data_IF_569844346958
#
_entry.id   IF_569844346958
#
_cell.length_a   1.000
_cell.length_b   1.000
_cell.length_c   1.000
_cell.angle_alpha   90.00
_cell.angle_beta   90.00
_cell.angle_gamma   90.00
#
_symmetry.space_group_name_H-M   'P 1'
#
loop_
_entity.id
_entity.type
_entity.pdbx_description
1 polymer ?
#
# COMPACT_ATOMS: atom_id res chain seq x y z
N UNK A 1 -15.55 -25.75 20.99
CA UNK A 1 -14.35 -27.01 20.90
C UNK A 1 -13.01 -25.86 20.70
N UNK A 2 -11.99 -25.90 21.94
CA UNK A 2 -10.73 -25.85 21.82
C UNK A 2 -10.75 -24.18 21.04
N UNK A 3 -10.42 -23.39 21.93
CA UNK A 3 -9.72 -21.65 21.89
C UNK A 3 -8.74 -21.61 22.54
N UNK A 4 -7.34 -22.68 21.76
CA UNK A 4 -5.96 -22.55 22.77
C UNK A 4 -5.23 -21.58 21.44
N UNK A 5 -4.81 -20.42 22.87
CA UNK A 5 -3.09 -19.71 22.14
C UNK A 5 -2.67 -20.57 21.62
N UNK A 6 -2.36 -20.11 20.00
CA UNK A 6 -1.58 -21.11 19.45
C UNK A 6 0.43 -20.07 20.05
N UNK A 7 0.35 -19.45 21.26
CA UNK A 7 1.08 -18.77 21.94
C UNK A 7 2.80 -18.93 22.39
N UNK A 8 2.71 -20.64 22.11
CA UNK A 8 4.03 -21.75 22.41
C UNK A 8 4.39 -22.18 21.38
N UNK A 9 4.44 -21.92 20.04
CA UNK A 9 5.86 -22.64 19.08
C UNK A 9 6.93 -21.79 19.23
N UNK A 10 8.12 -22.57 19.90
CA UNK A 10 9.47 -22.33 19.83
C UNK A 10 9.74 -22.02 18.67
N UNK A 11 9.37 -22.63 17.47
CA UNK A 11 9.78 -22.39 15.99
C UNK A 11 8.81 -21.44 15.27
N UNK A 12 8.23 -20.67 15.96
CA UNK A 12 6.72 -19.68 15.57
C UNK A 12 8.24 -19.06 14.43
N UNK A 13 7.92 -18.50 13.22
CA UNK A 13 8.87 -17.91 12.71
C UNK A 13 8.11 -16.31 12.70
N UNK A 14 8.19 -14.89 13.26
CA UNK A 14 7.67 -13.67 12.77
C UNK A 14 9.05 -12.73 12.74
N UNK A 15 8.50 -12.00 11.61
CA UNK A 15 9.33 -10.55 11.75
C UNK A 15 8.24 -9.34 11.14
N UNK A 16 9.05 -8.29 10.80
CA UNK A 16 9.23 -7.05 10.03
C UNK A 16 9.43 -7.11 8.46
N UNK A 17 9.00 -7.10 7.25
CA UNK A 17 9.37 -7.14 5.85
C UNK A 17 8.85 -5.90 5.29
N UNK A 18 10.20 -4.50 5.28
CA UNK A 18 10.26 -2.99 4.26
C UNK A 18 10.05 -3.83 2.64
N UNK A 19 8.63 -3.56 2.05
CA UNK A 19 8.29 -3.29 0.78
C UNK A 19 9.12 -1.74 0.28
N UNK A 20 9.95 -1.62 -0.87
CA UNK A 20 10.54 -0.36 -0.90
C UNK A 20 10.72 -0.81 -2.80
N UNK A 21 10.87 0.57 -2.95
CA UNK A 21 11.06 0.59 -4.37
C UNK A 21 10.52 2.12 -5.32
N UNK A 22 10.74 2.52 -6.41
CA UNK A 22 10.15 3.50 -7.17
C UNK A 22 7.84 3.76 -7.06
N UNK A 23 7.39 4.57 -7.11
CA UNK A 23 6.29 4.24 -7.72
C UNK A 23 6.15 4.09 -8.99
N UNK A 24 4.61 3.07 -8.88
CA UNK A 24 4.10 2.18 -9.94
C UNK A 24 4.72 0.75 -9.74
N UNK A 25 5.63 0.29 -9.44
CA UNK A 25 6.57 -1.11 -9.71
C UNK A 25 5.56 -2.12 -8.48
N UNK A 26 4.33 -1.95 -8.41
CA UNK A 26 3.17 -2.47 -7.79
C UNK A 26 3.03 -3.29 -6.13
N UNK A 27 4.20 -2.44 -5.38
CA UNK A 27 4.07 -2.92 -3.64
C UNK A 27 3.20 -3.30 -3.25
N UNK A 28 1.83 -2.34 -3.20
CA UNK A 28 0.43 -2.36 -2.76
C UNK A 28 -0.13 -3.32 -3.42
N UNK A 29 -0.09 -4.09 -4.83
CA UNK A 29 -0.15 -5.04 -5.41
C UNK A 29 0.24 -6.10 -4.35
N UNK A 30 1.56 -6.47 -4.33
CA UNK A 30 2.10 -7.22 -3.68
C UNK A 30 1.24 -7.57 -2.38
N UNK A 31 1.10 -6.44 -1.71
CA UNK A 31 0.71 -6.48 -0.55
C UNK A 31 -0.97 -7.20 -0.43
N UNK A 32 -1.77 -6.60 -0.66
CA UNK A 32 -3.18 -7.24 -1.12
C UNK A 32 -2.86 -8.57 -1.25
N UNK A 33 -2.07 -8.71 -2.74
CA UNK A 33 -1.75 -10.56 -2.69
C UNK A 33 -1.60 -11.25 -1.78
N UNK A 34 -0.38 -10.93 -1.36
CA UNK A 34 -0.16 -11.40 -0.05
C UNK A 34 -1.09 -11.96 1.61
N UNK A 35 -1.87 -10.19 1.79
CA UNK A 35 -3.05 -10.56 2.40
C UNK A 35 -3.88 -11.06 2.14
N UNK A 36 -4.43 -11.43 0.67
CA UNK A 36 -5.71 -12.07 0.30
C UNK A 36 -6.64 -11.04 0.31
N UNK A 37 -6.60 -9.99 0.82
CA UNK A 37 -7.62 -8.46 0.91
C UNK A 37 -7.01 -7.38 0.65
N UNK A 38 -8.20 -6.41 -0.18
CA UNK A 38 -7.52 -5.23 -0.74
C UNK A 38 -7.60 -4.17 0.86
N UNK A 39 -6.36 -4.04 1.43
CA UNK A 39 -5.81 -3.37 2.05
C UNK A 39 -5.18 -2.20 1.74
N UNK A 40 -4.53 -2.34 0.72
CA UNK A 40 -3.90 -1.02 0.21
C UNK A 40 -4.59 -0.70 -1.06
N UNK A 41 -4.30 0.65 -1.51
CA UNK A 41 -4.87 1.55 -2.40
C UNK A 41 -4.08 0.92 -4.17
N UNK A 42 -4.44 1.10 -5.10
CA UNK A 42 -3.36 0.78 -6.32
C UNK A 42 -3.92 2.22 -7.28
N UNK A 43 -2.95 2.51 -8.28
CA UNK A 43 -3.24 3.54 -9.05
C UNK A 43 -2.07 3.41 -9.34
N UNK A 44 -2.05 4.09 -10.94
CA UNK A 44 -1.05 4.08 -11.76
C UNK A 44 -0.11 5.61 -11.50
N UNK A 45 -1.16 6.78 -10.86
CA UNK A 45 -0.60 8.12 -10.32
C UNK A 45 0.69 7.70 -9.36
N UNK A 46 1.69 8.66 -9.81
CA UNK A 46 2.49 8.76 -8.98
C UNK A 46 2.23 9.23 -7.51
N UNK A 47 2.61 8.75 -6.15
CA UNK A 47 2.19 9.17 -5.04
C UNK A 47 0.91 8.84 -4.46
N UNK A 48 0.40 7.64 -4.79
CA UNK A 48 -0.51 6.71 -4.01
C UNK A 48 -0.62 6.55 -3.24
N UNK A 49 0.40 5.48 -2.45
CA UNK A 49 0.37 5.28 -1.12
C UNK A 49 1.25 6.42 -0.66
N UNK A 50 0.59 6.86 0.56
CA UNK A 50 0.90 8.09 1.42
C UNK A 50 1.46 7.95 3.39
N UNK A 51 0.30 6.88 3.14
CA UNK A 51 0.58 6.47 4.87
C UNK A 51 1.66 5.23 4.62
N UNK A 52 2.13 4.86 5.88
CA UNK A 52 2.69 3.22 6.17
C UNK A 52 1.57 2.43 6.13
N UNK A 53 1.25 1.39 5.53
CA UNK A 53 0.63 0.59 5.67
C UNK A 53 1.08 -1.25 5.93
N UNK A 54 0.40 -2.03 7.08
CA UNK A 54 1.03 -2.70 7.57
C UNK A 54 0.12 -3.73 7.09
N UNK A 55 0.58 -4.94 6.08
CA UNK A 55 -0.03 -6.15 5.77
C UNK A 55 0.24 -7.68 6.65
N UNK A 56 -0.64 -8.08 7.21
CA UNK A 56 -0.28 -9.12 8.31
C UNK A 56 -0.65 -10.30 7.32
N UNK A 57 0.64 -11.44 7.00
CA UNK A 57 0.08 -12.75 6.70
C UNK A 57 0.27 -13.15 8.10
N UNK A 58 -0.30 -14.35 8.27
CA UNK A 58 -0.49 -15.00 9.29
C UNK A 58 -0.42 -16.69 8.41
N UNK A 59 0.10 -17.28 9.14
CA UNK A 59 -0.20 -19.10 9.30
C UNK A 59 0.43 -19.79 10.37
N UNK A 60 -0.21 -21.03 10.35
CA UNK A 60 0.19 -21.62 11.76
C UNK A 60 1.41 -21.96 12.43
N UNK A 61 2.24 -21.34 11.26
CA UNK A 61 3.94 -21.71 11.60
C UNK A 61 4.89 -20.54 11.76
N UNK A 62 4.02 -19.01 10.65
CA UNK A 62 4.90 -18.08 10.76
C UNK A 62 3.76 -16.67 10.81
N UNK A 63 4.20 -15.56 11.50
CA UNK A 63 3.55 -13.97 10.94
C UNK A 63 4.42 -13.52 10.27
N UNK A 64 4.43 -12.94 8.77
CA UNK A 64 5.23 -11.80 8.19
C UNK A 64 4.23 -10.78 8.22
N UNK A 65 4.93 -9.66 8.65
CA UNK A 65 4.32 -7.89 8.92
C UNK A 65 5.19 -7.36 7.85
N UNK A 66 4.49 -7.09 6.83
CA UNK A 66 4.89 -6.70 5.56
C UNK A 66 4.19 -4.96 5.92
N UNK A 67 5.47 -4.15 5.74
CA UNK A 67 5.31 -2.25 5.39
C UNK A 67 5.81 -2.07 4.25
N UNK A 68 4.45 -1.49 3.81
CA UNK A 68 4.33 -1.00 2.70
C UNK A 68 4.60 0.76 2.82
N UNK A 69 5.66 0.89 1.94
CA UNK A 69 6.37 2.58 2.32
C UNK A 69 5.73 3.44 0.99
N UNK A 70 5.71 4.80 1.06
CA UNK A 70 5.41 5.90 -0.07
C UNK A 70 6.82 5.33 -1.11
N UNK A 71 6.39 5.31 -2.38
CA UNK A 71 7.47 5.32 -3.71
C UNK A 71 8.45 6.11 -3.45
N UNK A 72 9.86 5.52 -3.19
CA UNK A 72 11.17 6.35 -3.09
C UNK A 72 11.35 7.21 -4.01
N UNK A 73 11.51 8.10 -4.08
CA UNK A 73 11.75 9.11 -5.49
C UNK A 73 12.57 10.28 -5.12
N UNK A 74 13.31 11.06 -5.86
CA UNK A 74 14.04 12.45 -5.21
C UNK A 74 12.81 13.44 -5.16
N UNK A 75 12.64 13.92 -3.70
CA UNK A 75 11.64 14.76 -3.38
C UNK A 75 11.67 16.02 -3.69
N UNK A 76 10.61 16.80 -4.34
CA UNK A 76 9.95 17.88 -4.73
C UNK A 76 9.48 18.68 -4.50
N UNK A 77 8.77 18.59 -2.66
CA UNK A 77 8.17 19.21 -1.95
C UNK A 77 8.51 18.59 -0.49
N UNK A 78 7.96 19.28 0.62
CA UNK A 78 8.02 18.92 2.02
C UNK A 78 7.59 17.78 2.78
N UNK A 79 6.28 17.20 1.69
CA UNK A 79 5.55 16.62 1.98
C UNK A 79 5.95 15.23 1.48
N UNK A 80 6.82 15.50 0.49
CA UNK A 80 7.72 14.22 -0.36
C UNK A 80 9.02 14.21 0.26
N UNK A 81 9.80 15.00 0.90
CA UNK A 81 10.91 14.77 1.57
C UNK A 81 10.64 13.88 2.78
N UNK A 82 9.46 14.46 3.57
CA UNK A 82 8.92 13.37 5.02
C UNK A 82 8.94 12.27 4.26
N UNK A 83 7.71 11.77 3.05
CA UNK A 83 7.37 10.47 3.17
C UNK A 83 8.78 9.92 2.73
N UNK A 84 9.83 10.39 1.99
CA UNK A 84 11.32 9.69 1.83
C UNK A 84 11.84 9.67 3.12
N UNK A 85 11.84 10.18 3.95
CA UNK A 85 12.28 10.04 5.49
C UNK A 85 11.86 8.55 5.86
N UNK A 86 10.29 8.81 6.49
CA UNK A 86 9.63 8.01 6.71
C UNK A 86 9.69 6.76 5.89
N UNK A 87 9.85 6.51 4.89
CA UNK A 87 10.39 5.21 4.52
C UNK A 87 11.59 4.50 4.24
N UNK A 88 12.97 5.52 4.61
CA UNK A 88 14.13 4.85 5.13
C UNK A 88 14.25 4.69 6.50
N UNK A 89 14.34 5.44 7.48
CA UNK A 89 13.66 5.21 8.87
C UNK A 89 13.22 3.99 8.96
N UNK A 90 12.18 3.17 8.19
CA UNK A 90 11.63 1.90 8.52
C UNK A 90 12.78 0.61 8.29
N UNK A 91 13.53 1.28 7.57
CA UNK A 91 14.75 0.16 7.13
C UNK A 91 15.79 -0.62 7.83
N UNK A 92 15.85 0.28 8.59
CA UNK A 92 16.79 -0.79 9.79
C UNK A 92 15.86 -0.94 11.17
N UNK A 93 14.78 -1.11 11.64
CA UNK A 93 13.96 -1.91 12.57
C UNK A 93 13.17 -2.77 11.52
N UNK A 94 13.30 -3.35 10.54
CA UNK A 94 13.04 -4.35 9.84
C UNK A 94 13.79 -5.44 9.87
N UNK A 95 13.13 -6.86 9.83
CA UNK A 95 13.93 -8.11 9.65
C UNK A 95 14.47 -8.63 8.35
N UNK A 96 14.06 -7.81 7.07
CA UNK A 96 14.09 -8.13 5.75
C UNK A 96 13.71 -6.69 4.99
N UNK A 97 14.36 -6.58 3.85
CA UNK A 97 13.81 -5.61 2.82
C UNK A 97 13.83 -6.09 1.76
N UNK A 98 12.37 -5.91 1.40
CA UNK A 98 12.07 -6.28 -0.11
C UNK A 98 12.27 -4.40 -1.47
N UNK A 99 13.06 -4.79 -2.00
CA UNK A 99 13.37 -4.00 -3.40
C UNK A 99 12.50 -4.39 -4.26
N UNK A 100 11.51 -3.71 -4.88
CA UNK A 100 10.79 -4.31 -5.52
C UNK A 100 10.84 -3.17 -7.29
N UNK A 101 11.14 -4.22 -8.02
CA UNK A 101 11.55 -3.34 -9.23
C UNK A 101 10.36 -3.34 -10.44
N UNK A 102 10.13 -2.62 -11.88
CA UNK A 102 9.30 -3.40 -12.70
C UNK A 102 10.07 -3.95 -13.61
N UNK A 103 9.54 -5.21 -14.18
CA UNK A 103 10.12 -5.84 -15.19
C UNK A 103 10.24 -5.41 -16.69
N UNK A 104 9.11 -4.69 -16.54
CA UNK A 104 8.65 -3.94 -17.86
C UNK A 104 9.67 -2.63 -18.53
N UNK A 105 10.63 -1.93 -17.28
CA UNK A 105 11.33 -1.41 -17.59
C UNK A 105 13.20 -1.41 -17.18
N UNK A 106 13.87 -0.60 -18.02
CA UNK A 106 14.90 -1.13 -17.17
C UNK A 106 15.73 -0.34 -16.01
N UNK A 107 16.63 -0.72 -15.69
CA UNK A 107 17.26 -0.06 -14.56
C UNK A 107 17.64 1.66 -14.77
N UNK A 108 17.05 2.33 -13.96
CA UNK A 108 17.37 3.85 -13.91
C UNK A 108 17.81 4.42 -12.58
N UNK A 109 18.27 5.96 -12.70
CA UNK A 109 18.80 6.51 -12.01
C UNK A 109 17.68 6.31 -10.54
N UNK A 110 16.36 6.17 -10.77
CA UNK A 110 15.45 6.19 -9.39
C UNK A 110 15.91 4.54 -8.74
N UNK A 111 16.53 3.55 -9.66
CA UNK A 111 16.37 2.47 -9.04
C UNK A 111 18.12 2.85 -8.19
N UNK A 112 18.83 3.37 -8.75
CA UNK A 112 19.74 3.43 -8.44
C UNK A 112 19.95 4.59 -6.54
N UNK A 113 19.60 5.56 -6.83
CA UNK A 113 18.69 6.15 -5.71
C UNK A 113 18.44 4.95 -4.57
N UNK A 114 17.74 4.07 -4.76
CA UNK A 114 17.22 3.63 -3.70
C UNK A 114 18.33 2.70 -3.47
N UNK A 115 18.87 1.91 -4.20
CA UNK A 115 20.13 0.69 -3.96
C UNK A 115 21.11 1.82 -3.49
N UNK A 116 21.74 2.70 -3.55
CA UNK A 116 22.73 3.45 -2.92
C UNK A 116 22.31 3.40 -0.90
N UNK A 117 21.07 3.80 -1.03
CA UNK A 117 20.80 3.79 0.41
C UNK A 117 20.76 2.35 0.81
N UNK A 118 20.01 1.50 0.21
CA UNK A 118 20.04 0.14 0.72
C UNK A 118 21.96 -0.66 0.97
N UNK A 119 22.56 -0.13 0.48
CA UNK A 119 24.02 0.45 1.15
C UNK A 119 24.01 -0.03 2.58
N UNK A 120 23.71 1.10 2.83
CA UNK A 120 23.97 1.56 4.43
C UNK A 120 22.77 0.08 5.47
N UNK A 121 21.96 -0.41 4.81
CA UNK A 121 21.03 -1.49 5.72
C UNK A 121 21.86 -3.01 5.75
N UNK A 122 22.29 -3.06 7.10
CA UNK A 122 22.61 -4.37 7.45
C UNK A 122 21.71 -5.84 7.49
N UNK A 123 20.21 -5.97 6.91
CA UNK A 123 19.35 -6.42 7.05
C UNK A 123 19.38 -7.21 5.40
N UNK A 124 19.06 -8.37 5.50
CA UNK A 124 19.01 -8.94 4.40
C UNK A 124 18.31 -8.40 3.03
N UNK A 125 18.62 -8.12 2.03
CA UNK A 125 17.56 -7.46 1.05
C UNK A 125 17.66 -8.36 -0.85
N UNK A 126 15.99 -8.37 -0.47
CA UNK A 126 15.75 -9.08 -1.96
C UNK A 126 15.48 -8.29 -3.27
N UNK A 127 15.72 -8.48 -3.79
CA UNK A 127 15.61 -7.92 -5.60
C UNK A 127 14.33 -8.89 -5.94
N UNK A 128 13.04 -8.10 -5.94
CA UNK A 128 11.75 -8.68 -6.53
C UNK A 128 11.51 -7.77 -8.16
N UNK A 129 11.50 -8.52 -8.87
CA UNK A 129 11.41 -8.47 -10.36
C UNK A 129 10.17 -8.20 -10.58
N UNK A 130 8.75 -6.86 -10.42
CA UNK A 130 7.75 -7.49 -10.71
C UNK A 130 7.06 -7.48 -12.08
N UNK A 131 5.99 -8.39 -12.14
CA UNK A 131 5.10 -7.71 -13.44
C UNK A 131 5.91 -8.39 -14.71
N UNK A 132 6.38 -9.70 -13.94
CA UNK A 132 6.41 -10.95 -15.69
C UNK A 132 5.45 -11.24 -16.57
N UNK A 133 4.58 -10.98 -16.23
CA UNK A 133 3.77 -10.98 -16.72
C UNK A 133 3.18 -10.42 -17.82
N UNK A 134 4.09 -9.42 -18.16
CA UNK A 134 4.27 -8.47 -19.03
C UNK A 134 5.49 -8.50 -19.81
N UNK A 135 6.47 -9.42 -19.56
CA UNK A 135 7.86 -9.52 -20.55
C UNK A 135 8.15 -11.01 -21.08
N UNK A 136 8.51 -10.85 -22.16
CA UNK A 136 8.88 -12.02 -22.60
C UNK A 136 10.09 -12.96 -21.43
N UNK A 137 10.06 -14.19 -21.41
CA UNK A 137 11.23 -14.79 -20.78
C UNK A 137 12.92 -13.85 -21.12
N UNK A 138 12.92 -14.18 -22.07
CA UNK A 138 14.18 -13.68 -22.81
C UNK A 138 15.00 -12.83 -22.05
N UNK A 139 13.80 -11.91 -21.91
CA UNK A 139 13.85 -10.26 -21.41
C UNK A 139 14.51 -10.05 -19.91
N UNK A 140 14.04 -11.25 -19.33
CA UNK A 140 14.28 -11.42 -18.16
C UNK A 140 15.92 -11.43 -17.12
N UNK A 141 16.23 -12.17 -18.00
CA UNK A 141 17.71 -12.12 -17.64
C UNK A 141 18.37 -10.65 -17.96
N UNK A 142 18.53 -10.10 -19.35
CA UNK A 142 19.15 -9.07 -19.56
C UNK A 142 18.69 -8.59 -18.28
N UNK A 143 17.39 -8.28 -17.93
CA UNK A 143 16.84 -7.34 -16.29
C UNK A 143 17.86 -7.86 -15.20
N UNK A 144 17.75 -9.11 -14.59
CA UNK A 144 18.73 -9.63 -13.83
C UNK A 144 20.31 -8.75 -13.56
N UNK A 145 20.77 -9.36 -14.99
CA UNK A 145 22.21 -8.66 -15.03
C UNK A 145 22.41 -7.35 -14.56
N UNK A 146 21.41 -6.42 -15.26
CA UNK A 146 21.62 -4.57 -14.57
C UNK A 146 21.72 -4.90 -13.21
N UNK A 147 21.28 -5.59 -11.95
CA UNK A 147 21.15 -5.58 -10.75
C UNK A 147 21.18 -6.72 -10.12
N UNK A 148 22.52 -7.49 -11.11
CA UNK A 148 22.81 -8.26 -10.33
C UNK A 148 23.99 -8.03 -9.10
N UNK A 149 24.93 -6.88 -9.49
CA UNK A 149 25.94 -6.45 -8.80
C UNK A 149 25.91 -4.87 -8.42
N UNK A 150 24.87 -4.80 -7.98
CA UNK A 150 24.55 -3.31 -7.83
C UNK A 150 24.56 -3.10 -6.17
N UNK A 151 23.72 -4.48 -5.50
CA UNK A 151 24.15 -5.00 -4.31
C UNK A 151 24.32 -6.44 -3.79
N UNK A 152 24.38 -6.57 -2.73
CA UNK A 152 24.90 -8.11 -2.39
C UNK A 152 23.07 -8.64 -1.76
N UNK A 153 22.64 -8.96 -2.76
CA UNK A 153 21.53 -9.18 -2.82
C UNK A 153 20.87 -10.49 -2.10
N UNK A 154 19.86 -10.89 -1.20
CA UNK A 154 19.85 -11.97 -0.19
C UNK A 154 19.51 -13.14 -1.54
N UNK A 155 18.39 -12.77 -1.61
CA UNK A 155 18.07 -13.59 -2.90
C UNK A 155 17.20 -12.64 -4.26
N UNK A 156 17.14 -13.07 -5.49
CA UNK A 156 16.42 -12.91 -6.49
C UNK A 156 15.77 -13.02 -6.95
N UNK A 157 14.12 -12.51 -7.16
CA UNK A 157 13.01 -13.35 -7.23
C UNK A 157 12.24 -12.56 -8.27
N UNK A 158 11.81 -13.14 -9.50
CA UNK A 158 10.95 -12.70 -10.30
C UNK A 158 9.33 -13.23 -10.24
N UNK A 159 8.84 -12.17 -10.09
CA UNK A 159 7.42 -12.18 -9.78
C UNK A 159 6.86 -11.79 -10.34
N UNK A 160 5.07 -12.39 -10.71
CA UNK A 160 3.70 -11.47 -10.92
C UNK A 160 2.93 -10.94 -9.57
N UNK A 161 2.86 -10.37 -9.31
CA UNK A 161 1.79 -9.86 -8.04
C UNK A 161 0.56 -9.95 -8.72
N UNK A 162 0.17 -9.45 -9.75
CA UNK A 162 -1.04 -9.36 -10.43
C UNK A 162 -1.77 -11.05 -10.09
N UNK A 163 -1.08 -11.75 -10.77
CA UNK A 163 -1.52 -13.34 -11.28
C UNK A 163 -0.83 -14.03 -10.14
N UNK A 164 -0.27 -14.24 -9.79
CA UNK A 164 0.59 -14.47 -8.11
C UNK A 164 1.75 -15.38 -8.35
N UNK A 165 1.63 -15.34 -9.95
CA UNK A 165 3.38 -16.36 -10.16
C UNK A 165 4.60 -15.97 -8.83
N UNK A 166 5.21 -17.24 -8.54
CA UNK A 166 6.57 -17.28 -7.65
C UNK A 166 6.01 -16.03 -6.41
N UNK A 167 5.05 -15.67 -6.09
CA UNK A 167 4.43 -15.21 -4.67
C UNK A 167 4.51 -16.18 -3.33
N UNK A 168 3.80 -17.45 -4.10
CA UNK A 168 4.52 -18.50 -2.73
C UNK A 168 6.11 -18.53 -2.32
N UNK A 169 6.56 -18.58 -3.27
CA UNK A 169 8.14 -18.96 -3.51
C UNK A 169 9.00 -17.71 -2.28
N UNK A 170 7.87 -16.63 -2.61
CA UNK A 170 8.89 -15.37 -1.69
C UNK A 170 8.03 -15.34 -0.68
N UNK A 171 7.06 -16.11 -0.17
CA UNK A 171 6.59 -16.08 1.05
C UNK A 171 7.31 -17.36 2.04
N UNK A 172 7.63 -18.57 1.56
CA UNK A 172 8.40 -19.21 1.64
C UNK A 172 9.89 -18.97 1.75
N UNK A 173 10.58 -18.04 1.39
CA UNK A 173 11.85 -17.73 1.41
C UNK A 173 12.14 -16.76 2.38
N UNK A 174 11.15 -16.13 2.66
CA UNK A 174 10.88 -14.93 3.78
C UNK A 174 11.10 -15.65 5.22
N UNK A 175 10.10 -16.59 4.89
CA UNK A 175 9.69 -17.40 6.06
C UNK A 175 10.88 -18.44 6.69
N UNK A 176 11.35 -18.92 6.28
CA UNK A 176 12.78 -19.27 6.47
C UNK A 176 14.22 -18.78 7.03
N UNK A 177 14.07 -17.44 6.42
CA UNK A 177 15.29 -16.51 7.22
C UNK A 177 14.44 -15.77 8.01
N UNK A 178 13.35 -15.64 8.26
CA UNK A 178 12.86 -15.17 9.64
C UNK A 178 13.32 -15.61 10.77
N UNK A 179 14.11 -14.74 12.07
CA UNK A 179 13.92 -15.29 13.47
C UNK A 179 12.86 -15.99 14.09
N UNK A 180 12.91 -16.74 14.45
CA UNK A 180 11.98 -16.81 15.78
C UNK A 180 11.60 -16.23 16.75
N UNK A 181 9.94 -16.14 16.63
CA UNK A 181 9.62 -15.02 17.11
C UNK A 181 8.29 -15.05 18.09
N UNK A 182 7.61 -13.77 18.56
CA UNK A 182 6.43 -14.03 18.71
C UNK A 182 5.36 -13.66 18.01
N UNK A 183 3.97 -13.96 18.03
CA UNK A 183 2.71 -13.70 16.87
C UNK A 183 2.31 -12.19 17.49
N UNK A 184 2.68 -11.55 16.66
CA UNK A 184 2.47 -9.83 16.50
C UNK A 184 0.88 -9.67 17.07
N UNK A 185 0.41 -10.01 15.69
CA UNK A 185 -1.19 -9.89 16.19
C UNK A 185 -2.28 -10.98 15.61
N UNK A 186 -3.06 -10.79 15.99
CA UNK A 186 -4.44 -11.91 15.70
C UNK A 186 -4.51 -12.72 14.77
N UNK A 187 -4.85 -13.76 14.16
CA UNK A 187 -4.60 -14.56 13.30
C UNK A 187 -5.72 -13.88 12.05
N UNK A 188 -6.79 -13.14 12.31
CA UNK A 188 -7.81 -12.92 11.96
C UNK A 188 -7.30 -11.24 11.44
N UNK A 189 -6.37 -10.80 11.95
CA UNK A 189 -6.25 -9.46 11.70
C UNK A 189 -5.05 -9.17 10.61
N UNK A 190 -5.36 -8.59 9.38
CA UNK A 190 -4.81 -8.50 7.80
C UNK A 190 -4.20 -7.02 7.59
N UNK A 191 -4.77 -5.77 8.80
CA UNK A 191 -3.57 -4.81 8.50
C UNK A 191 -4.04 -4.07 10.14
N UNK A 192 -2.61 -3.05 10.09
CA UNK A 192 -2.77 -2.34 11.34
C UNK A 192 -4.04 -1.24 11.38
N UNK A 193 -4.64 -0.76 10.10
CA UNK A 193 -5.31 0.44 10.17
C UNK A 193 -6.77 -0.46 10.51
N UNK A 194 -7.89 0.82 10.97
CA UNK A 194 -9.12 0.52 10.85
C UNK A 194 -10.07 -0.18 9.11
N UNK A 195 -10.90 -0.44 9.55
CA UNK A 195 -11.85 -0.68 8.48
C UNK A 195 -12.63 0.47 7.60
N UNK A 196 -12.66 1.80 8.77
CA UNK A 196 -12.91 3.07 8.12
C UNK A 196 -11.62 3.50 7.47
N UNK A 197 -10.52 3.73 7.57
CA UNK A 197 -9.19 4.24 7.14
C UNK A 197 -9.21 3.11 5.70
N UNK A 198 -9.08 2.01 5.45
CA UNK A 198 -9.41 1.07 4.29
C UNK A 198 -10.88 1.69 3.13
N UNK A 199 -11.88 2.19 3.73
CA UNK A 199 -12.53 2.43 3.21
C UNK A 199 -12.52 3.94 2.30
N UNK A 200 -12.16 4.86 3.64
CA UNK A 200 -11.39 6.25 2.99
C UNK A 200 -10.72 5.97 1.65
N UNK A 201 -10.04 4.94 1.46
CA UNK A 201 -8.41 4.89 0.99
C UNK A 201 -9.30 4.41 -0.16
N UNK A 202 -10.29 3.44 -0.55
CA UNK A 202 -11.18 3.21 -1.45
C UNK A 202 -12.20 3.81 -2.35
N UNK A 203 -12.36 5.25 -1.70
CA UNK A 203 -13.08 6.07 -2.60
C UNK A 203 -11.66 6.31 -3.00
N UNK A 204 -10.65 7.16 -2.33
CA UNK A 204 -9.73 7.72 -2.76
C UNK A 204 -8.84 7.17 -4.07
N UNK A 205 -9.13 6.12 -4.11
CA UNK A 205 -8.53 5.29 -5.25
C UNK A 205 -9.41 5.86 -6.06
N UNK A 206 -10.37 5.41 -6.30
CA UNK A 206 -12.12 6.03 -7.72
C UNK A 206 -11.52 7.21 -8.07
N UNK A 207 -11.33 8.04 -7.48
CA UNK A 207 -10.44 9.21 -7.59
C UNK A 207 -9.29 9.93 -8.27
N UNK A 208 -8.18 9.11 -8.23
CA UNK A 208 -6.81 8.83 -8.51
C UNK A 208 -7.10 8.32 -10.24
N UNK A 209 -8.01 7.52 -10.34
CA UNK A 209 -8.39 6.14 -11.23
C UNK A 209 -8.86 7.20 -12.65
N UNK A 210 -10.10 8.34 -11.84
CA UNK A 210 -11.07 8.60 -12.41
C UNK A 210 -10.72 10.01 -12.92
N UNK A 211 -10.02 10.77 -11.90
CA UNK A 211 -9.73 12.43 -12.20
C UNK A 211 -7.91 12.19 -12.91
N UNK A 212 -7.75 13.66 -13.25
CA UNK A 212 -6.56 14.23 -14.41
C UNK A 212 -5.96 15.51 -13.41
N UNK A 213 -4.71 16.01 -14.09
CA UNK A 213 -4.38 16.88 -13.42
C UNK A 213 -4.37 17.30 -12.20
N UNK A 214 -4.84 17.94 -11.52
CA UNK A 214 -3.99 18.78 -10.11
C UNK A 214 -4.74 17.77 -9.04
N UNK A 215 -5.81 17.45 -9.82
CA UNK A 215 -7.16 16.51 -8.55
C UNK A 215 -6.55 15.57 -7.85
N UNK A 216 -5.30 14.46 -8.80
CA UNK A 216 -4.96 13.50 -7.80
C UNK A 216 -3.64 13.69 -6.58
N UNK A 217 -3.70 15.04 -6.72
CA UNK A 217 -2.86 15.44 -5.44
C UNK A 217 -2.82 16.70 -4.72
N UNK A 218 -4.49 16.73 -4.40
CA UNK A 218 -5.24 17.81 -3.73
C UNK A 218 -6.09 17.08 -3.32
N UNK A 219 -6.26 15.74 -2.82
CA UNK A 219 -7.53 14.76 -2.62
C UNK A 219 -7.12 14.75 -1.25
N UNK A 220 -8.25 14.57 -0.26
CA UNK A 220 -8.53 13.68 0.88
C UNK A 220 -9.62 13.12 0.71
N UNK A 221 -9.63 12.07 1.69
CA UNK A 221 -11.55 11.53 1.55
C UNK A 221 -11.49 11.00 3.34
N UNK A 222 -12.58 11.45 3.68
CA UNK A 222 -12.54 11.32 5.29
C UNK A 222 -13.91 10.50 5.75
N UNK A 223 -14.08 9.92 6.26
CA UNK A 223 -15.30 8.99 6.80
C UNK A 223 -16.11 9.60 7.83
N UNK A 224 -17.18 10.38 7.45
CA UNK A 224 -18.34 11.26 8.54
C UNK A 224 -18.92 10.36 9.53
N UNK A 225 -19.36 9.14 9.01
CA UNK A 225 -20.37 7.95 9.38
C UNK A 225 -19.82 6.50 8.82
N UNK A 226 -20.11 5.80 9.91
CA UNK A 226 -20.15 4.34 9.71
C UNK A 226 -21.32 3.54 10.66
N UNK A 227 -22.42 3.59 10.00
CA UNK A 227 -23.68 2.98 10.59
C UNK A 227 -24.55 1.86 10.00
N UNK A 228 -24.60 0.76 11.30
CA UNK A 228 -25.37 -0.66 10.41
C UNK A 228 -26.58 0.13 10.55
N UNK A 229 -27.95 -0.08 9.17
CA UNK A 229 -29.36 0.19 9.09
C UNK A 229 -29.87 -1.13 9.30
N UNK A 230 -29.39 -2.69 9.37
CA UNK A 230 -29.63 -3.84 9.34
C UNK A 230 -28.53 -5.06 9.27
N UNK A 231 -29.19 -6.00 9.53
CA UNK A 231 -28.15 -7.14 9.36
C UNK A 231 -27.41 -7.57 8.61
N UNK A 232 -27.73 -6.66 6.79
CA UNK A 232 -27.13 -6.98 5.86
C UNK A 232 -27.16 -5.31 4.93
N UNK A 233 -26.79 -4.63 5.85
CA UNK A 233 -26.62 -3.30 5.04
C UNK A 233 -25.83 -2.52 5.95
N UNK A 234 -25.12 -1.34 5.84
CA UNK A 234 -24.13 -0.33 5.87
C UNK A 234 -24.08 0.85 5.33
N UNK A 235 -24.51 1.55 5.76
CA UNK A 235 -24.46 3.11 5.46
C UNK A 235 -23.14 3.80 5.67
N UNK A 236 -22.63 3.82 4.93
CA UNK A 236 -20.77 4.89 4.55
C UNK A 236 -21.44 6.14 4.23
N UNK A 237 -21.29 7.07 4.84
CA UNK A 237 -21.10 8.75 4.38
C UNK A 237 -19.58 8.91 4.73
N UNK A 238 -19.13 9.64 3.72
CA UNK A 238 -17.53 9.89 3.27
C UNK A 238 -18.28 11.72 2.44
N UNK A 239 -16.81 12.18 2.74
CA UNK A 239 -16.24 13.66 1.84
C UNK A 239 -15.03 13.55 1.70
N UNK A 240 -14.75 14.11 0.58
CA UNK A 240 -13.99 14.24 -0.34
C UNK A 240 -13.52 15.36 -0.19
N UNK A 241 -12.34 15.95 -0.13
CA UNK A 241 -11.49 17.17 0.07
C UNK A 241 -11.30 17.78 -0.33
N UNK A 242 -11.27 18.66 -1.06
CA UNK A 242 -10.38 19.60 -2.20
C UNK A 242 -9.97 20.51 -2.38
N UNK A 243 -8.47 21.27 -2.54
CA UNK A 243 -8.35 22.57 -2.29
C UNK A 243 -9.01 24.02 -3.00
N UNK A 244 -9.52 23.40 -4.16
CA UNK A 244 -9.90 24.72 -4.93
C UNK A 244 -11.49 24.84 -5.47
N UNK A 245 -12.25 25.34 -5.82
CA UNK A 245 -13.26 24.92 -6.16
C UNK A 245 -13.47 24.94 -7.79
N UNK A 246 -12.29 24.75 -8.86
CA UNK A 246 -12.39 24.08 -10.26
C UNK A 246 -11.92 22.49 -9.55
N UNK A 247 -11.37 22.42 -8.50
CA UNK A 247 -11.51 20.30 -8.20
C UNK A 247 -12.92 19.93 -7.96
N UNK A 248 -13.32 21.02 -7.23
CA UNK A 248 -14.96 20.35 -6.91
C UNK A 248 -15.56 20.22 -8.08
N UNK A 249 -15.33 21.10 -9.36
CA UNK A 249 -16.19 21.37 -10.13
C UNK A 249 -15.82 19.27 -11.27
N UNK A 250 -14.83 19.51 -10.85
CA UNK A 250 -14.28 18.38 -11.66
C UNK A 250 -14.76 17.04 -11.06
N UNK A 251 -14.42 16.81 -9.95
CA UNK A 251 -15.28 15.60 -9.07
C UNK A 251 -16.51 15.87 -9.07
N UNK A 252 -17.13 16.54 -9.27
CA UNK A 252 -18.70 16.51 -9.45
C UNK A 252 -19.21 16.15 -10.79
N UNK A 253 -18.66 16.42 -11.93
CA UNK A 253 -18.59 16.85 -12.94
C UNK A 253 -20.21 16.99 -13.70
N UNK A 254 -20.36 16.86 -15.22
CA UNK A 254 -21.46 17.81 -15.56
C UNK A 254 -23.12 16.96 -14.78
N UNK A 255 -23.49 17.54 -14.09
CA UNK A 255 -24.80 16.52 -13.93
C UNK A 255 -24.20 15.55 -12.35
N UNK A 256 -23.77 15.96 -11.80
CA UNK A 256 -22.79 14.81 -10.97
C UNK A 256 -22.66 13.74 -11.46
N UNK A 257 -21.95 12.85 -12.88
CA UNK A 257 -21.99 12.26 -13.52
C UNK A 257 -20.73 11.58 -12.96
N UNK A 258 -19.63 12.89 -12.55
CA UNK A 258 -18.11 12.00 -12.34
C UNK A 258 -17.80 11.76 -10.80
N UNK A 259 -18.75 11.89 -9.67
CA UNK A 259 -18.91 11.17 -8.54
C UNK A 259 -20.07 10.46 -8.26
N UNK A 260 -21.16 10.68 -9.19
CA UNK A 260 -21.81 9.33 -9.16
C UNK A 260 -20.87 8.42 -9.97
N UNK A 261 -19.91 8.04 -10.52
CA UNK A 261 -19.00 7.12 -11.08
C UNK A 261 -17.88 6.34 -9.94
N UNK A 262 -17.51 7.44 -9.09
CA UNK A 262 -16.64 7.49 -8.16
C UNK A 262 -17.25 6.46 -7.04
N UNK A 263 -19.00 7.27 -6.41
CA UNK A 263 -19.19 6.30 -5.36
C UNK A 263 -20.11 4.81 -5.92
N UNK A 264 -20.27 4.68 -7.30
CA UNK A 264 -20.54 3.27 -8.14
C UNK A 264 -19.27 2.28 -7.44
N UNK A 265 -17.97 3.04 -8.45
CA UNK A 265 -17.15 1.87 -8.08
C UNK A 265 -16.66 1.80 -7.07
N UNK A 266 -16.36 2.94 -6.00
CA UNK A 266 -16.00 2.62 -4.95
C UNK A 266 -16.63 1.71 -3.71
N UNK A 267 -18.75 1.97 -4.01
CA UNK A 267 -18.91 0.69 -3.40
C UNK A 267 -18.87 -0.35 -3.81
N UNK A 268 -18.64 -0.73 -4.56
CA UNK A 268 -18.42 -2.24 -4.90
C UNK A 268 -17.13 -2.90 -4.63
N UNK A 269 -15.82 -1.92 -4.44
CA UNK A 269 -14.98 -2.80 -3.88
C UNK A 269 -15.23 -2.62 -1.49
N UNK A 270 -16.24 -1.53 -1.19
CA UNK A 270 -16.19 -1.02 0.03
C UNK A 270 -17.49 -2.68 0.03
N UNK A 271 -18.59 -3.02 -0.72
CA UNK A 271 -19.12 -4.28 0.03
C UNK A 271 -18.39 -5.16 -0.50
N UNK A 272 -16.95 -5.73 -0.96
CA UNK A 272 -16.21 -6.83 -1.19
C UNK A 272 -15.53 -7.02 0.15
N UNK A 273 -15.20 -5.69 0.53
CA UNK A 273 -14.33 -5.88 1.76
C UNK A 273 -15.28 -5.78 3.30
N UNK A 274 -16.44 -5.68 3.02
CA UNK A 274 -17.24 -5.93 4.50
C UNK A 274 -18.21 -6.70 4.19
N UNK A 275 -17.83 -7.62 3.06
CA UNK A 275 -19.03 -8.50 2.71
C UNK A 275 -20.36 -8.55 2.89
N UNK A 276 -20.76 -6.83 2.78
CA UNK A 276 -22.42 -6.57 3.85
C UNK A 276 -22.88 -5.72 2.25
N UNK A 277 -24.34 -5.60 2.18
CA UNK A 277 -24.76 -4.22 1.12
C UNK A 277 -24.07 -3.30 1.72
N UNK A 278 -24.03 -2.28 1.11
CA UNK A 278 -23.33 -0.72 1.11
C UNK A 278 -24.30 0.35 0.76
N UNK A 279 -24.60 1.48 1.30
CA UNK A 279 -25.11 2.69 0.67
C UNK A 279 -24.19 3.46 1.11
N UNK A 280 -23.51 4.28 -0.01
CA UNK A 280 -22.82 5.04 -0.16
C UNK A 280 -22.78 6.88 -0.33
N UNK A 281 -23.04 7.56 0.54
CA UNK A 281 -23.56 8.86 0.21
C UNK A 281 -22.05 9.32 0.23
N UNK A 282 -21.80 10.44 -0.51
CA UNK A 282 -20.97 11.47 -1.31
C UNK A 282 -20.26 12.62 -0.85
N UNK A 283 -19.88 13.40 -0.25
CA UNK A 283 -19.91 14.93 -0.38
C UNK A 283 -18.77 15.06 -0.99
N UNK A 284 -18.37 16.60 -1.59
CA UNK A 284 -17.46 17.69 -2.26
C UNK A 284 -17.24 18.69 -1.24
N UNK A 285 -16.24 18.81 -0.47
CA UNK A 285 -16.09 20.11 0.34
C UNK A 285 -15.10 20.65 -0.27
N UNK A 286 -15.00 21.92 -0.59
CA UNK A 286 -13.72 22.85 -0.72
C UNK A 286 -13.24 23.34 0.60
N UNK A 287 -11.60 23.00 0.77
CA UNK A 287 -10.76 23.48 2.40
C UNK A 287 -9.11 23.64 2.05
N UNK A 288 -9.13 25.16 1.36
CA UNK A 288 -8.26 25.97 1.06
C UNK A 288 -7.56 25.76 1.90
N UNK A 289 -6.23 25.08 1.04
CA UNK A 289 -4.86 24.87 1.67
C UNK A 289 -4.57 24.14 2.88
N UNK A 290 -5.73 22.83 2.69
CA UNK A 290 -5.70 22.17 3.69
C UNK A 290 -4.20 20.71 4.12
N UNK A 291 -3.52 20.59 3.08
CA UNK A 291 -1.85 19.83 3.12
C UNK A 291 -1.47 20.91 4.01
N UNK A 292 -1.00 22.36 4.33
CA UNK A 292 -0.48 22.50 4.62
C UNK A 292 -1.00 23.77 6.05
N UNK A 293 -2.35 22.72 6.74
CA UNK A 293 -2.43 22.92 8.20
C UNK A 293 -2.50 21.97 8.87
N UNK A 294 -2.10 21.75 10.09
CA UNK A 294 -1.48 20.29 10.95
C UNK A 294 -2.75 19.75 11.39
N UNK A 295 -3.80 20.79 11.78
CA UNK A 295 -5.26 20.10 12.08
C UNK A 295 -6.02 19.76 11.34
N UNK A 296 -5.99 20.07 9.84
CA UNK A 296 -6.51 19.19 8.94
C UNK A 296 -6.01 18.05 8.60
N UNK A 297 -4.35 17.67 8.64
CA UNK A 297 -3.55 16.92 8.44
C UNK A 297 -4.15 15.58 9.04
N UNK A 298 -4.32 15.91 10.76
CA UNK A 298 -4.45 15.28 12.09
C UNK A 298 -5.72 14.78 11.81
N UNK A 299 -7.00 15.72 11.44
CA UNK A 299 -8.46 15.21 11.25
C UNK A 299 -8.34 14.06 10.08
N UNK A 300 -7.13 14.49 9.29
CA UNK A 300 -7.83 13.57 7.63
C UNK A 300 -6.84 12.03 7.70
N UNK A 301 -6.13 11.66 9.04
CA UNK A 301 -5.22 10.69 9.09
C UNK A 301 -3.92 10.62 8.85
N UNK A 302 -3.64 12.34 8.50
CA UNK A 302 -2.20 12.04 8.68
C UNK A 302 -1.21 12.48 9.60
N UNK A 303 -1.34 11.22 10.82
CA UNK A 303 -0.60 11.76 11.96
C UNK A 303 0.86 11.48 12.35
N UNK A 304 1.67 12.74 12.67
CA UNK A 304 3.73 12.25 12.52
C UNK A 304 3.80 10.75 13.04
N UNK A 305 2.98 9.86 13.66
CA UNK A 305 3.36 8.98 14.64
C UNK A 305 2.79 7.49 13.03
N UNK A 306 2.10 8.12 12.19
CA UNK A 306 1.99 7.27 11.01
C UNK A 306 2.48 7.18 9.76
N UNK A 307 3.92 7.87 10.29
CA UNK A 307 4.72 7.79 9.01
C UNK A 307 6.42 7.95 9.95
#
# INVERSE_FOLDING_TARGET
MNGGTQLDNPNYKSGFVAIVGRPNVGKSTLLNRVVGQKVAIMSDKAQTTRNKIQGIYTTDDAQIVFIDTPGIHKPKSQLGDFMVKSALSSLNEVDAVLMMVNATQTRGAGDNFIIDRLKTVTKPVYLIINKIDQIHPDDLLVLIDQYKDALDWADVLPISALEGNNVETLLETLTKQLPNGPQYYPDDQVTDHPERFVISELIREKVLQLTRQEVPHSVAVVIDKISRQNEQKIHVQATIVVERPTQKGILIGKGGSMLKKIGTLARQDIEHLLADKVFLELWVKVVPGWRDKPSALQSYGYRKDDY
#
